data_IF_711421997151
#
_entry.id   IF_711421997151
#
_cell.length_a   1.000
_cell.length_b   1.000
_cell.length_c   1.000
_cell.angle_alpha   90.00
_cell.angle_beta   90.00
_cell.angle_gamma   90.00
#
_symmetry.space_group_name_H-M   'P 1'
#
loop_
_entity.id
_entity.type
_entity.pdbx_description
1 polymer ?
#
# COMPACT_ATOMS: atom_id res chain seq x y z
N UNK A 1 3.56 18.02 1.79
CA UNK A 1 3.12 16.59 1.65
C UNK A 1 4.39 15.50 2.28
N UNK A 2 4.18 14.82 3.00
CA UNK A 2 5.08 13.94 3.61
C UNK A 2 4.72 12.58 3.33
N UNK A 3 5.45 11.81 3.56
CA UNK A 3 5.69 10.26 3.57
C UNK A 3 4.88 9.87 4.81
N UNK A 4 3.89 8.76 4.47
CA UNK A 4 3.17 8.10 6.19
C UNK A 4 3.58 6.51 5.11
N UNK A 5 4.09 6.15 6.46
CA UNK A 5 3.49 4.26 6.27
C UNK A 5 2.20 4.24 7.40
N UNK A 6 1.33 3.52 6.33
CA UNK A 6 0.27 2.74 7.36
C UNK A 6 -0.38 1.66 6.78
N UNK A 7 -0.89 0.45 7.74
CA UNK A 7 -1.41 -1.22 7.26
C UNK A 7 -2.72 -0.62 6.32
N UNK A 8 -2.48 -0.97 5.02
CA UNK A 8 -3.90 -1.19 4.54
C UNK A 8 -4.90 -1.96 4.89
N UNK A 9 -6.39 -1.54 5.24
CA UNK A 9 -7.63 -2.24 5.42
C UNK A 9 -7.44 -3.43 5.00
N UNK A 10 -7.94 -4.61 5.44
CA UNK A 10 -8.80 -5.82 5.17
C UNK A 10 -9.56 -5.29 3.74
N UNK A 11 -10.13 -4.80 3.65
CA UNK A 11 -10.82 -4.28 2.41
C UNK A 11 -9.93 -4.45 1.28
N UNK A 12 -8.60 -4.74 1.14
CA UNK A 12 -7.23 -4.33 -0.03
C UNK A 12 -7.40 -5.65 -0.26
N UNK A 13 -7.49 -6.23 0.64
CA UNK A 13 -6.68 -7.65 0.47
C UNK A 13 -7.48 -8.70 -0.74
N UNK A 14 -6.41 -9.60 -1.83
CA UNK A 14 -6.89 -9.84 -2.31
C UNK A 14 -6.97 -8.83 -3.56
N UNK A 15 -6.93 -7.52 -3.82
CA UNK A 15 -7.02 -6.35 -4.80
C UNK A 15 -5.34 -5.98 -5.59
N UNK A 16 -5.28 -6.14 -6.64
CA UNK A 16 -4.15 -5.73 -7.15
C UNK A 16 -3.57 -4.81 -7.15
N UNK A 17 -2.13 -4.14 -6.87
CA UNK A 17 -1.48 -3.05 -6.38
C UNK A 17 -2.17 -2.19 -6.61
N UNK A 18 -2.39 -1.66 -8.61
CA UNK A 18 -2.83 -0.64 -9.15
C UNK A 18 -4.16 -0.32 -8.98
N UNK A 19 -5.07 -1.39 -8.69
CA UNK A 19 -6.12 -1.14 -8.09
C UNK A 19 -6.68 -0.32 -7.08
N UNK A 20 -6.27 -1.00 -5.63
CA UNK A 20 -5.73 -0.08 -4.56
C UNK A 20 -5.10 1.13 -5.48
N UNK A 21 -4.42 0.87 -5.38
CA UNK A 21 -3.42 2.46 -6.13
C UNK A 21 -4.59 3.50 -6.19
N UNK A 22 -5.45 2.98 -7.71
CA UNK A 22 -6.54 3.69 -7.87
C UNK A 22 -7.97 4.30 -7.00
N UNK A 23 -8.13 3.18 -6.38
CA UNK A 23 -9.16 3.93 -5.41
C UNK A 23 -8.47 4.88 -4.27
N UNK A 24 -7.27 4.44 -3.43
CA UNK A 24 -6.81 5.07 -2.61
C UNK A 24 -7.19 6.80 -3.49
N UNK A 25 -6.47 6.66 -4.66
CA UNK A 25 -5.98 8.40 -4.99
C UNK A 25 -7.17 8.58 -5.39
N UNK A 26 -8.65 7.80 -6.19
CA UNK A 26 -9.67 8.59 -6.58
C UNK A 26 -10.65 8.98 -5.29
N UNK A 27 -10.58 8.11 -4.46
CA UNK A 27 -11.89 8.05 -3.34
C UNK A 27 -11.57 8.64 -1.69
N UNK A 28 -10.15 8.50 -1.80
CA UNK A 28 -9.23 9.41 -0.68
C UNK A 28 -8.06 10.42 -0.63
N UNK A 29 -8.03 10.69 -2.05
CA UNK A 29 -6.67 11.31 -2.33
C UNK A 29 -5.31 11.29 -1.89
N UNK A 30 -5.25 10.27 -1.43
CA UNK A 30 -4.09 9.28 -0.96
C UNK A 30 -2.99 8.37 -2.07
N UNK A 31 -2.02 9.35 -2.27
CA UNK A 31 -0.62 8.81 -2.97
C UNK A 31 -0.19 7.62 -2.58
N UNK A 32 -1.11 6.11 -3.02
CA UNK A 32 0.27 4.70 -2.56
C UNK A 32 1.54 4.52 -3.32
N UNK A 33 2.27 4.61 -3.42
CA UNK A 33 4.05 4.94 -3.71
C UNK A 33 4.63 3.35 -3.88
N UNK A 34 4.22 2.41 -2.37
CA UNK A 34 4.62 1.23 -2.68
C UNK A 34 4.38 0.50 -1.60
N UNK A 35 4.36 -1.12 -1.50
CA UNK A 35 3.96 -1.77 -0.45
C UNK A 35 4.98 -2.59 0.01
N UNK A 36 4.68 -2.88 1.53
CA UNK A 36 5.62 -3.98 1.62
C UNK A 36 5.54 -5.29 1.16
N UNK A 37 6.36 -6.01 0.78
CA UNK A 37 5.97 -7.77 0.14
C UNK A 37 7.08 -8.51 1.78
N UNK A 38 5.91 -9.17 2.67
CA UNK A 38 6.73 -10.24 3.46
C UNK A 38 7.00 -11.62 2.53
N UNK A 39 8.37 -11.90 2.59
CA UNK A 39 8.72 -13.26 2.15
C UNK A 39 9.11 -14.44 3.82
N UNK A 40 8.01 -14.83 3.68
CA UNK A 40 8.10 -15.93 4.51
C UNK A 40 8.83 -17.08 5.12
N UNK A 41 9.63 -17.40 3.84
CA UNK A 41 10.39 -18.06 3.83
C UNK A 41 12.07 -17.62 3.87
N UNK A 42 12.29 -16.73 3.61
CA UNK A 42 14.07 -15.75 3.63
C UNK A 42 13.13 -14.84 5.10
N UNK A 43 12.39 -14.69 5.64
CA UNK A 43 12.09 -13.79 6.60
C UNK A 43 12.47 -12.39 6.24
N UNK A 44 12.49 -12.22 5.27
CA UNK A 44 12.60 -10.76 4.46
C UNK A 44 11.45 -9.85 4.31
N UNK A 45 11.56 -8.52 4.67
CA UNK A 45 10.84 -7.74 4.20
C UNK A 45 11.06 -6.66 2.72
N UNK A 46 10.72 -7.02 1.76
CA UNK A 46 11.00 -6.32 0.59
C UNK A 46 9.79 -5.16 0.30
N UNK A 47 9.96 -3.97 -0.32
CA UNK A 47 9.18 -3.01 -0.39
C UNK A 47 9.62 -3.43 -2.10
N UNK A 48 8.43 -3.25 -2.35
CA UNK A 48 7.78 -3.04 -3.94
C UNK A 48 7.56 -1.54 -4.38
N UNK A 49 7.89 -0.71 -4.79
CA UNK A 49 7.95 0.53 -5.39
C UNK A 49 7.34 0.03 -6.63
N UNK A 50 6.18 0.94 -6.35
CA UNK A 50 4.85 0.52 -7.62
C UNK A 50 4.81 -0.58 -8.60
N UNK A 51 4.50 -1.18 -8.07
CA UNK A 51 4.69 -3.51 -8.34
C UNK A 51 3.44 -3.22 -9.34
N UNK A 52 3.49 -4.00 -10.62
CA UNK A 52 2.56 -4.36 -11.61
C UNK A 52 1.42 -5.24 -10.75
N UNK A 53 0.26 -5.50 -11.85
CA UNK A 53 -0.92 -6.02 -11.28
C UNK A 53 -0.44 -7.28 -11.01
N UNK A 54 0.65 -8.18 -11.35
CA UNK A 54 0.70 -9.74 -10.43
C UNK A 54 0.83 -9.41 -9.47
N UNK A 55 1.28 -8.33 -8.73
CA UNK A 55 1.73 -7.93 -6.92
C UNK A 55 -0.11 -7.75 -6.41
N UNK A 56 -0.53 -9.04 -6.05
CA UNK A 56 -1.63 -8.49 -4.79
C UNK A 56 -1.34 -8.15 -3.37
N UNK A 57 -2.49 -7.24 -2.88
CA UNK A 57 -1.97 -7.09 -1.30
C UNK A 57 -2.76 -8.41 -0.58
N UNK A 58 -1.65 -8.80 0.22
CA UNK A 58 -1.79 -9.45 1.67
C UNK A 58 -2.61 -8.96 2.77
N UNK A 59 -2.95 -9.44 3.80
CA UNK A 59 -3.12 -9.51 5.15
C UNK A 59 -1.76 -8.83 5.49
N UNK A 60 -2.03 -7.82 6.92
CA UNK A 60 -1.32 -6.80 7.44
C UNK A 60 -0.22 -6.12 6.35
N UNK A 61 -0.37 -6.04 4.99
CA UNK A 61 0.55 -5.35 4.11
C UNK A 61 0.78 -3.60 4.64
N UNK A 62 2.14 -3.06 4.89
CA UNK A 62 2.46 -1.95 4.87
C UNK A 62 2.58 -1.44 3.58
N UNK A 63 1.39 0.13 3.82
CA UNK A 63 1.72 0.56 2.29
C UNK A 63 2.57 2.00 2.69
N UNK A 64 2.95 2.05 2.00
CA UNK A 64 3.32 3.95 1.50
C UNK A 64 3.10 4.61 0.82
N UNK A 65 2.43 5.91 1.65
CA UNK A 65 1.68 6.78 1.34
C UNK A 65 2.56 7.99 1.01
N UNK A 66 2.08 9.58 0.49
CA UNK A 66 2.11 10.66 0.32
C UNK A 66 0.94 11.29 0.51
N UNK A 67 0.92 12.33 1.46
CA UNK A 67 -0.50 12.80 1.96
C UNK A 67 -0.05 13.99 2.35
N UNK A 68 -0.93 14.92 3.09
CA UNK A 68 -1.10 16.40 2.96
C UNK A 68 -0.58 16.40 4.43
N UNK A 69 -1.40 15.30 5.31
CA UNK A 69 -1.36 15.13 7.03
C UNK A 69 -1.68 13.55 6.97
N UNK A 70 -1.25 13.26 8.49
CA UNK A 70 -1.23 11.81 9.22
C UNK A 70 -2.64 11.84 9.00
N UNK A 71 -3.99 13.14 9.23
CA UNK A 71 -5.17 12.09 9.56
C UNK A 71 -5.62 12.13 8.35
N UNK A 72 -5.23 11.98 6.96
CA UNK A 72 -5.84 11.49 5.59
C UNK A 72 -5.58 10.20 5.50
N UNK A 73 -4.59 9.28 6.20
CA UNK A 73 -3.76 8.64 6.32
C UNK A 73 -4.62 7.32 6.90
N UNK A 74 -5.63 7.65 7.98
CA UNK A 74 -5.86 6.41 9.09
C UNK A 74 -7.68 6.28 8.76
#
# INVERSE_FOLDING_TARGET
MEMYTDTLSHSFVGMSFPDAADLLFTRLGLLLLAIELKDEENRECNIAINPGPSCVIQPQTQGFFIAQSADEVK
#
